data_IF_097015656307
#
_entry.id   IF_097015656307
#
_cell.length_a   1.000
_cell.length_b   1.000
_cell.length_c   1.000
_cell.angle_alpha   90.00
_cell.angle_beta   90.00
_cell.angle_gamma   90.00
#
_symmetry.space_group_name_H-M   'P 1'
#
loop_
_entity.id
_entity.type
_entity.pdbx_description
1 polymer ?
#
# COMPACT_ATOMS: atom_id res chain seq x y z
N UNK A 1 -37.90 -27.02 -79.40
CA UNK A 1 -38.45 -26.29 -78.07
C UNK A 1 -39.10 -26.43 -76.90
N UNK A 2 -38.02 -26.90 -76.24
CA UNK A 2 -39.45 -27.59 -74.93
C UNK A 2 -39.80 -26.95 -73.23
N UNK A 3 -40.94 -26.67 -73.32
CA UNK A 3 -41.31 -25.90 -72.24
C UNK A 3 -41.19 -27.06 -70.97
N UNK A 4 -40.86 -26.43 -70.04
CA UNK A 4 -40.86 -27.06 -68.70
C UNK A 4 -41.38 -26.02 -67.52
N UNK A 5 -42.34 -26.75 -67.43
CA UNK A 5 -43.09 -26.04 -65.79
C UNK A 5 -42.95 -26.60 -64.80
N UNK A 6 -42.33 -25.89 -63.82
CA UNK A 6 -41.54 -26.46 -61.93
C UNK A 6 -43.24 -25.80 -61.33
N UNK A 7 -43.62 -27.14 -60.70
CA UNK A 7 -44.18 -26.34 -59.68
C UNK A 7 -44.42 -26.26 -58.71
N UNK A 8 -44.46 -25.20 -57.91
CA UNK A 8 -44.41 -24.65 -56.26
C UNK A 8 -45.36 -25.57 -55.41
N UNK A 9 -44.70 -26.24 -54.59
CA UNK A 9 -44.80 -27.17 -53.44
C UNK A 9 -44.87 -26.34 -51.84
N UNK A 10 -46.09 -25.72 -51.74
CA UNK A 10 -46.05 -24.88 -49.98
C UNK A 10 -45.78 -26.56 -49.22
N UNK A 11 -44.82 -25.71 -48.06
CA UNK A 11 -44.34 -26.35 -46.58
C UNK A 11 -44.88 -25.94 -45.85
N UNK A 12 -45.95 -26.18 -44.76
CA UNK A 12 -46.39 -26.20 -44.19
C UNK A 12 -45.46 -26.26 -42.75
N UNK A 13 -45.23 -24.89 -41.79
CA UNK A 13 -44.53 -24.55 -40.61
C UNK A 13 -45.58 -25.38 -39.26
N UNK A 14 -44.73 -26.27 -38.61
CA UNK A 14 -45.07 -26.43 -37.34
C UNK A 14 -45.01 -25.64 -36.15
N UNK A 15 -46.10 -24.85 -35.07
CA UNK A 15 -45.97 -23.85 -34.20
C UNK A 15 -45.83 -24.74 -32.85
N UNK A 16 -44.54 -24.71 -33.04
CA UNK A 16 -43.65 -25.49 -31.40
C UNK A 16 -43.69 -24.26 -30.19
N UNK A 17 -44.20 -23.73 -29.47
CA UNK A 17 -43.69 -24.10 -27.82
C UNK A 17 -42.84 -23.26 -27.16
N UNK A 18 -43.40 -22.22 -26.54
CA UNK A 18 -42.68 -21.54 -25.75
C UNK A 18 -42.38 -22.42 -24.27
N UNK A 19 -41.21 -22.67 -23.90
CA UNK A 19 -40.70 -23.58 -22.59
C UNK A 19 -39.24 -23.85 -23.07
N UNK A 20 -38.12 -22.87 -22.60
CA UNK A 20 -36.91 -23.56 -22.07
C UNK A 20 -36.20 -22.36 -22.11
N UNK A 21 -35.87 -21.38 -21.32
CA UNK A 21 -34.76 -20.63 -20.66
C UNK A 21 -34.70 -20.92 -19.51
N UNK A 22 -33.80 -22.10 -19.49
CA UNK A 22 -32.52 -22.25 -18.47
C UNK A 22 -32.20 -23.21 -18.50
N UNK A 23 -31.49 -23.95 -19.53
CA UNK A 23 -30.79 -25.24 -20.60
C UNK A 23 -29.65 -24.41 -20.69
N UNK A 24 -29.50 -22.91 -21.47
CA UNK A 24 -28.40 -22.23 -22.02
C UNK A 24 -27.04 -21.87 -20.82
N UNK A 25 -27.71 -21.52 -19.69
CA UNK A 25 -26.54 -21.13 -18.78
C UNK A 25 -25.43 -22.42 -18.41
N UNK A 26 -25.69 -23.87 -18.85
CA UNK A 26 -24.84 -24.94 -18.18
C UNK A 26 -24.05 -25.83 -19.36
N UNK A 27 -24.73 -25.41 -20.90
CA UNK A 27 -23.81 -25.62 -21.77
C UNK A 27 -22.45 -24.42 -22.41
N UNK A 28 -22.83 -23.69 -21.86
CA UNK A 28 -21.85 -22.60 -22.24
C UNK A 28 -20.22 -22.66 -21.38
N UNK A 29 -20.68 -23.47 -20.15
CA UNK A 29 -19.79 -23.45 -18.91
C UNK A 29 -18.99 -24.57 -19.70
N UNK A 30 -19.34 -25.71 -19.70
CA UNK A 30 -18.65 -26.30 -20.68
C UNK A 30 -17.99 -26.20 -21.70
N UNK A 31 -18.46 -25.36 -22.23
CA UNK A 31 -17.18 -24.71 -23.91
C UNK A 31 -15.45 -24.49 -23.17
N UNK A 32 -15.94 -23.98 -21.90
CA UNK A 32 -14.48 -23.20 -20.95
C UNK A 32 -13.77 -24.30 -21.03
N UNK A 33 -13.90 -25.42 -20.49
CA UNK A 33 -13.22 -26.38 -20.03
C UNK A 33 -12.15 -27.18 -20.58
N UNK A 34 -12.46 -27.13 -22.10
CA UNK A 34 -12.04 -27.22 -23.13
C UNK A 34 -10.80 -27.04 -23.25
N UNK A 35 -10.40 -25.52 -23.28
CA UNK A 35 -9.07 -24.60 -23.93
C UNK A 35 -8.52 -24.74 -22.49
N UNK A 36 -8.72 -25.47 -21.63
CA UNK A 36 -7.53 -26.21 -20.65
C UNK A 36 -6.54 -26.65 -20.40
N UNK A 37 -6.82 -27.45 -21.35
CA UNK A 37 -5.93 -28.81 -22.10
C UNK A 37 -4.09 -28.57 -21.67
N UNK A 38 -3.47 -27.67 -22.20
CA UNK A 38 -1.92 -27.34 -22.12
C UNK A 38 -1.19 -26.28 -21.32
N UNK A 39 -1.07 -26.35 -20.08
CA UNK A 39 -0.36 -25.53 -19.12
C UNK A 39 0.47 -26.72 -18.38
N UNK A 40 2.11 -26.60 -18.32
CA UNK A 40 3.29 -27.27 -17.90
C UNK A 40 2.54 -27.49 -16.58
N UNK A 41 2.73 -29.09 -16.00
CA UNK A 41 2.76 -29.30 -14.73
C UNK A 41 3.51 -28.45 -13.31
N UNK A 42 4.26 -27.33 -13.75
CA UNK A 42 5.11 -27.03 -13.32
C UNK A 42 4.83 -25.71 -12.76
N UNK A 43 4.26 -24.94 -13.56
CA UNK A 43 3.04 -23.57 -13.46
C UNK A 43 2.06 -24.05 -12.38
N UNK A 44 1.51 -25.18 -13.01
CA UNK A 44 0.13 -25.34 -12.24
C UNK A 44 0.46 -25.53 -10.91
N UNK A 45 1.62 -26.13 -10.13
CA UNK A 45 1.93 -26.08 -8.81
C UNK A 45 1.89 -24.19 -8.02
N UNK A 46 2.82 -23.73 -8.77
CA UNK A 46 3.06 -22.69 -8.58
C UNK A 46 1.45 -21.17 -8.20
N UNK A 47 0.62 -22.28 -9.76
CA UNK A 47 -0.53 -21.00 -9.73
C UNK A 47 -1.98 -21.98 -8.94
N UNK A 48 -1.30 -22.62 -8.21
CA UNK A 48 -2.66 -22.97 -6.91
C UNK A 48 -2.65 -22.26 -5.39
N UNK A 49 -1.51 -21.61 -5.46
CA UNK A 49 -1.26 -20.72 -4.33
C UNK A 49 -1.91 -19.40 -4.65
N UNK A 50 -1.69 -18.94 -6.31
CA UNK A 50 -2.44 -17.65 -6.11
C UNK A 50 -3.95 -17.19 -6.83
N UNK A 51 -4.51 -18.25 -6.58
CA UNK A 51 -5.86 -18.93 -6.65
C UNK A 51 -6.70 -18.34 -5.47
N UNK A 52 -7.49 -16.95 -5.63
CA UNK A 52 -8.67 -16.66 -6.37
C UNK A 52 -9.69 -15.82 -5.76
N UNK A 53 -9.26 -13.98 -6.53
CA UNK A 53 -10.44 -13.88 -6.58
C UNK A 53 -11.67 -14.58 -6.30
N UNK A 54 -12.17 -14.86 -5.18
CA UNK A 54 -13.61 -15.76 -4.63
C UNK A 54 -14.46 -15.02 -4.48
N UNK A 55 -15.90 -14.97 -4.48
CA UNK A 55 -16.45 -13.75 -3.77
C UNK A 55 -16.93 -14.46 -2.25
N UNK A 56 -16.33 -15.36 -1.91
CA UNK A 56 -16.96 -16.27 -0.81
C UNK A 56 -15.70 -15.48 -0.14
N UNK A 57 -14.65 -15.00 -0.46
CA UNK A 57 -13.14 -14.40 0.16
C UNK A 57 -13.47 -13.04 0.36
N UNK A 58 -14.02 -12.32 -1.02
CA UNK A 58 -14.20 -10.62 -1.21
C UNK A 58 -15.83 -10.20 -0.63
N UNK A 59 -15.97 -11.07 -0.11
CA UNK A 59 -17.54 -10.58 0.22
C UNK A 59 -17.89 -11.07 1.89
N UNK A 60 -16.80 -11.64 2.12
CA UNK A 60 -16.35 -12.50 3.95
C UNK A 60 -15.85 -10.72 4.40
N UNK A 61 -17.05 -10.52 5.20
CA UNK A 61 -16.61 -8.96 5.91
C UNK A 61 -15.35 -9.02 6.70
N UNK A 62 -14.57 -9.96 7.21
CA UNK A 62 -13.19 -10.08 7.35
C UNK A 62 -11.70 -10.40 6.72
N UNK A 63 -12.15 -10.33 5.09
CA UNK A 63 -10.67 -10.76 4.14
C UNK A 63 -11.19 -10.40 2.57
N UNK A 64 -11.33 -9.04 2.84
CA UNK A 64 -11.81 -8.59 1.42
C UNK A 64 -10.18 -8.88 0.97
N UNK A 65 -9.54 -9.81 -0.20
CA UNK A 65 -8.87 -9.54 -0.56
C UNK A 65 -8.18 -8.45 -1.68
N UNK A 66 -6.80 -7.85 -1.03
CA UNK A 66 -6.35 -6.50 -1.58
C UNK A 66 -5.95 -7.38 -3.07
N UNK A 67 -6.82 -7.02 -4.19
CA UNK A 67 -7.23 -7.07 -5.49
C UNK A 67 -5.43 -6.33 -6.35
N UNK A 68 -5.24 -5.45 -5.70
CA UNK A 68 -4.04 -4.61 -6.30
C UNK A 68 -2.95 -5.39 -6.11
N UNK A 69 -2.71 -6.26 -4.67
CA UNK A 69 -1.50 -7.30 -4.26
C UNK A 69 -2.25 -8.65 -4.87
N UNK A 70 -2.81 -8.97 -4.84
CA UNK A 70 -3.33 -10.08 -6.02
C UNK A 70 -2.73 -9.61 -7.24
N UNK A 71 -3.72 -8.80 -7.77
CA UNK A 71 -2.68 -8.45 -9.37
C UNK A 71 -1.22 -8.45 -9.10
N UNK A 72 -0.73 -7.89 -8.44
CA UNK A 72 1.14 -7.62 -8.51
C UNK A 72 1.76 -9.25 -8.33
N UNK A 73 0.91 -10.15 -7.54
CA UNK A 73 1.40 -11.36 -7.10
C UNK A 73 1.19 -12.22 -8.58
N UNK A 74 0.47 -12.22 -9.29
CA UNK A 74 -0.43 -12.79 -10.60
C UNK A 74 1.07 -11.93 -11.33
N UNK A 75 1.10 -11.00 -11.51
CA UNK A 75 2.30 -10.39 -12.78
C UNK A 75 3.78 -11.22 -12.52
N UNK A 76 3.85 -11.36 -10.96
CA UNK A 76 5.44 -11.89 -10.33
C UNK A 76 5.16 -13.38 -10.62
N UNK A 77 3.78 -14.05 -11.02
CA UNK A 77 4.14 -15.41 -11.07
C UNK A 77 3.75 -15.91 -13.04
N UNK A 78 3.28 -14.57 -13.47
CA UNK A 78 2.68 -14.99 -15.47
C UNK A 78 4.80 -14.38 -15.56
N UNK A 79 5.43 -13.75 -14.93
CA UNK A 79 6.86 -13.73 -15.36
C UNK A 79 7.60 -14.68 -15.24
N UNK A 80 7.49 -15.19 -14.41
CA UNK A 80 8.03 -16.77 -14.30
C UNK A 80 7.85 -17.91 -15.06
N UNK A 81 6.50 -17.63 -16.03
CA UNK A 81 6.41 -18.40 -17.30
C UNK A 81 7.10 -18.39 -18.44
N UNK A 82 7.64 -17.30 -18.31
CA UNK A 82 8.50 -17.30 -19.91
C UNK A 82 7.36 -16.46 -21.27
N UNK A 83 6.24 -16.22 -20.59
CA UNK A 83 4.98 -15.89 -21.42
C UNK A 83 4.99 -14.25 -21.66
N UNK A 84 5.42 -13.97 -23.10
CA UNK A 84 5.18 -12.77 -23.39
C UNK A 84 4.38 -11.81 -22.81
N UNK A 85 4.55 -10.28 -22.50
CA UNK A 85 3.66 -9.55 -22.11
C UNK A 85 1.84 -9.64 -22.64
N UNK A 86 1.88 -9.82 -23.90
CA UNK A 86 0.82 -8.98 -24.82
C UNK A 86 -0.47 -10.67 -24.54
N UNK A 87 -0.02 -11.79 -23.94
CA UNK A 87 -0.78 -12.64 -23.43
C UNK A 87 -1.03 -13.32 -21.84
N UNK A 88 -0.19 -12.15 -21.27
CA UNK A 88 -0.65 -12.03 -19.70
C UNK A 88 -1.99 -11.91 -19.68
N UNK A 89 -2.83 -10.81 -20.52
CA UNK A 89 -4.18 -10.83 -20.29
C UNK A 89 -5.11 -12.28 -20.62
N UNK A 90 -5.12 -12.68 -21.33
CA UNK A 90 -5.06 -14.26 -21.91
C UNK A 90 -5.40 -15.23 -20.92
N UNK A 91 -4.06 -15.31 -20.04
CA UNK A 91 -3.70 -15.92 -18.97
C UNK A 91 -4.48 -15.47 -17.88
N UNK A 92 -4.78 -14.22 -17.36
CA UNK A 92 -5.16 -14.10 -16.00
C UNK A 92 -6.57 -14.46 -16.21
N UNK A 93 -7.55 -14.57 -17.27
CA UNK A 93 -8.49 -14.99 -16.88
C UNK A 93 -8.87 -16.39 -16.26
N UNK A 94 -7.99 -16.84 -16.67
CA UNK A 94 -7.88 -18.62 -15.88
C UNK A 94 -7.71 -18.62 -14.31
N UNK A 95 -7.33 -17.48 -14.05
CA UNK A 95 -7.48 -17.45 -12.57
C UNK A 95 -8.32 -16.49 -11.89
N UNK A 96 -9.36 -16.31 -12.41
CA UNK A 96 -10.47 -15.40 -11.98
C UNK A 96 -11.82 -16.62 -12.13
N UNK A 97 -12.46 -16.09 -10.85
CA UNK A 97 -13.71 -17.32 -10.43
C UNK A 97 -14.87 -16.45 -10.67
N UNK A 98 -16.19 -16.88 -10.28
CA UNK A 98 -17.19 -16.85 -9.43
C UNK A 98 -18.07 -15.67 -10.97
N UNK A 99 -18.89 -14.50 -9.85
CA UNK A 99 -18.93 -13.31 -10.28
C UNK A 99 -17.45 -12.64 -11.21
N UNK A 100 -16.24 -12.86 -10.63
CA UNK A 100 -15.05 -11.96 -11.44
C UNK A 100 -15.18 -12.43 -13.18
N UNK A 101 -15.08 -13.86 -13.14
CA UNK A 101 -15.21 -14.74 -14.18
C UNK A 101 -15.66 -14.22 -15.33
N UNK A 102 -17.49 -13.82 -14.72
CA UNK A 102 -18.85 -14.08 -15.69
C UNK A 102 -18.81 -12.44 -15.65
N UNK A 103 -17.87 -11.57 -15.15
CA UNK A 103 -18.13 -10.17 -15.63
C UNK A 103 -16.81 -10.36 -16.27
N UNK A 104 -15.98 -10.48 -16.09
CA UNK A 104 -15.21 -10.96 -17.36
C UNK A 104 -15.29 -11.11 -19.00
N UNK A 105 -16.30 -12.20 -18.54
CA UNK A 105 -16.72 -12.67 -20.04
C UNK A 105 -17.50 -11.73 -20.42
N UNK A 106 -18.02 -10.98 -19.90
CA UNK A 106 -19.54 -10.03 -20.24
C UNK A 106 -18.56 -8.32 -21.06
N UNK A 107 -17.57 -8.34 -20.13
CA UNK A 107 -16.76 -6.87 -21.26
C UNK A 107 -15.29 -7.30 -20.91
N UNK A 108 -15.17 -8.64 -22.01
CA UNK A 108 -14.26 -8.92 -22.08
C UNK A 108 -13.26 -7.97 -23.76
N UNK A 109 -14.06 -7.78 -24.20
CA UNK A 109 -14.07 -6.33 -25.46
C UNK A 109 -13.67 -5.32 -25.17
N UNK A 110 -13.77 -4.56 -23.40
CA UNK A 110 -12.46 -3.84 -22.75
C UNK A 110 -11.13 -4.02 -22.33
N UNK A 111 -10.69 -4.85 -22.81
CA UNK A 111 -9.65 -5.36 -22.55
C UNK A 111 -8.98 -5.34 -23.43
N UNK A 112 -7.81 -5.18 -23.78
CA UNK A 112 -7.17 -5.42 -25.11
C UNK A 112 -5.68 -5.54 -24.84
N UNK A 113 -5.41 -5.68 -23.80
CA UNK A 113 -3.18 -5.70 -23.14
C UNK A 113 -3.93 -5.85 -21.66
N UNK A 114 -2.27 -6.10 -20.72
CA UNK A 114 -2.36 -6.15 -19.58
C UNK A 114 -2.68 -5.40 -18.83
N UNK A 115 -2.40 -3.76 -19.11
CA UNK A 115 -2.48 -2.62 -18.81
C UNK A 115 -4.31 -2.25 -18.59
N UNK A 116 -4.76 -2.31 -19.76
CA UNK A 116 -6.34 -2.79 -19.53
C UNK A 116 -6.86 -3.65 -18.68
N UNK A 117 -6.60 -4.76 -18.67
CA UNK A 117 -7.04 -5.72 -17.62
C UNK A 117 -6.63 -5.31 -16.25
N UNK A 118 -5.73 -4.85 -15.81
CA UNK A 118 -5.16 -4.27 -14.83
C UNK A 118 -6.21 -3.20 -14.23
N UNK A 119 -6.15 -2.08 -14.82
CA UNK A 119 -6.85 -1.31 -14.88
C UNK A 119 -8.57 -1.10 -14.48
N UNK A 120 -9.21 -2.40 -15.32
CA UNK A 120 -10.58 -2.30 -15.20
C UNK A 120 -11.12 -3.49 -14.40
N UNK A 121 -9.82 -4.44 -13.93
CA UNK A 121 -10.35 -4.78 -12.73
C UNK A 121 -10.38 -4.48 -11.16
N UNK A 122 -9.38 -3.89 -11.13
CA UNK A 122 -8.89 -2.92 -9.98
C UNK A 122 -10.26 -1.61 -10.16
N UNK A 123 -10.44 -0.67 -10.91
CA UNK A 123 -11.73 -0.21 -11.04
C UNK A 123 -13.15 -0.97 -10.55
N UNK A 124 -13.35 -1.76 -11.41
CA UNK A 124 -14.29 -2.90 -11.02
C UNK A 124 -14.47 -3.68 -9.37
N UNK A 125 -13.43 -3.88 -8.74
CA UNK A 125 -12.88 -4.49 -7.46
C UNK A 125 -12.23 -3.51 -6.79
N UNK A 126 -12.89 -2.28 -6.32
CA UNK A 126 -12.18 -1.85 -5.48
C UNK A 126 -11.78 -2.11 -4.22
N UNK A 127 -10.16 -2.14 -3.88
CA UNK A 127 -9.76 -2.28 -2.58
C UNK A 127 -10.79 -1.48 -1.71
N UNK A 128 -10.80 -1.65 -0.56
CA UNK A 128 -11.17 -0.63 0.90
C UNK A 128 -9.57 0.35 1.07
N UNK A 129 -8.50 -0.03 0.83
CA UNK A 129 -7.45 0.60 0.60
C UNK A 129 -7.48 1.64 -0.56
N UNK A 130 -8.26 1.12 -1.65
CA UNK A 130 -8.56 2.29 -2.89
C UNK A 130 -9.40 3.61 -2.15
N UNK A 131 -10.19 2.96 -1.19
CA UNK A 131 -11.19 3.53 -1.06
C UNK A 131 -10.88 4.87 -0.14
N UNK A 132 -9.52 4.30 0.69
CA UNK A 132 -8.54 5.17 1.87
C UNK A 132 -7.89 6.21 0.69
N UNK A 133 -7.74 5.25 -0.07
CA UNK A 133 -6.31 6.26 -0.99
C UNK A 133 -6.96 7.70 -2.09
N UNK A 134 -8.60 7.08 -2.34
CA UNK A 134 -9.55 7.89 -3.03
C UNK A 134 -9.81 9.11 -2.31
N UNK A 135 -10.51 8.28 -0.78
CA UNK A 135 -10.19 10.08 0.13
C UNK A 135 -9.25 10.62 0.34
N UNK A 136 -7.56 9.95 0.47
CA UNK A 136 -6.67 11.11 0.16
C UNK A 136 -6.80 11.60 -0.85
N UNK A 137 -6.68 11.00 -1.99
CA UNK A 137 -6.68 11.80 -3.86
C UNK A 137 -7.78 13.19 -3.50
N UNK A 138 -9.12 12.42 -2.65
CA UNK A 138 -10.26 13.66 -2.51
C UNK A 138 -10.00 14.60 -1.47
N UNK A 139 -9.06 14.50 -1.46
CA UNK A 139 -8.53 15.38 -0.04
C UNK A 139 -7.12 16.31 -0.27
N UNK A 140 -6.51 15.84 -1.53
CA UNK A 140 -5.32 16.44 -2.56
C UNK A 140 -6.50 16.84 -3.37
N UNK A 141 -7.59 16.58 -3.96
CA UNK A 141 -8.54 17.37 -5.09
C UNK A 141 -9.56 18.07 -4.20
N UNK A 142 -9.62 18.56 -3.36
CA UNK A 142 -10.22 19.66 -2.34
C UNK A 142 -9.55 20.81 -3.33
N UNK A 143 -10.10 21.26 -4.49
CA UNK A 143 -9.20 22.29 -4.59
C UNK A 143 -8.58 23.43 -3.78
N UNK A 144 -7.14 23.67 -4.11
CA UNK A 144 -6.65 24.77 -3.55
C UNK A 144 -7.47 25.89 -3.67
N UNK A 145 -8.08 26.03 -3.03
CA UNK A 145 -8.89 27.75 -2.93
C UNK A 145 -7.89 28.70 -2.13
N UNK A 146 -7.10 28.44 -2.89
CA UNK A 146 -6.03 29.84 -3.27
C UNK A 146 -7.60 30.61 -3.85
N UNK A 147 -8.90 30.71 -2.97
CA UNK A 147 -9.43 32.10 -2.96
C UNK A 147 -7.87 33.05 -2.79
N UNK A 148 -7.60 34.04 -3.56
CA UNK A 148 -6.79 34.95 -3.42
C UNK A 148 -6.32 35.54 -1.65
N UNK A 149 -5.71 34.79 -0.99
CA UNK A 149 -4.85 34.87 0.27
C UNK A 149 -3.78 36.36 -0.76
N UNK A 150 -4.38 37.38 -0.69
CA UNK A 150 -3.04 38.54 -0.62
C UNK A 150 -2.50 38.03 0.53
N UNK A 151 -0.95 38.37 -0.29
CA UNK A 151 0.24 38.35 -0.12
C UNK A 151 0.07 38.78 1.99
N UNK A 152 -0.17 37.92 2.59
CA UNK A 152 0.46 37.66 3.91
C UNK A 152 0.99 37.18 3.95
N UNK A 153 2.40 37.78 4.43
CA UNK A 153 3.26 36.24 5.18
C UNK A 153 2.59 35.39 6.16
N UNK A 154 2.58 34.20 5.54
CA UNK A 154 2.01 33.10 6.27
C UNK A 154 3.33 32.74 7.27
N UNK A 155 3.47 32.93 8.73
CA UNK A 155 4.79 33.04 9.15
C UNK A 155 4.96 31.37 9.11
N UNK A 156 6.51 30.71 9.37
CA UNK A 156 7.24 29.61 9.34
C UNK A 156 7.03 28.54 9.90
N UNK A 157 6.54 29.49 11.38
CA UNK A 157 5.75 28.56 12.63
C UNK A 157 4.48 27.96 12.17
N UNK A 158 3.33 29.20 11.20
CA UNK A 158 2.60 27.99 11.04
C UNK A 158 2.45 27.09 10.26
N UNK A 159 3.44 26.75 8.94
CA UNK A 159 3.26 25.86 8.03
C UNK A 159 3.82 24.52 9.26
N UNK A 160 4.75 24.55 9.77
CA UNK A 160 4.98 23.66 10.82
C UNK A 160 4.58 23.18 11.62
N UNK A 161 3.58 23.95 12.42
CA UNK A 161 1.93 23.44 13.30
C UNK A 161 1.47 22.80 12.26
N UNK A 162 0.95 23.15 10.93
CA UNK A 162 0.04 22.21 10.39
C UNK A 162 0.57 20.86 10.26
N UNK A 163 1.77 20.96 9.70
CA UNK A 163 2.01 19.60 9.29
C UNK A 163 2.55 18.98 10.63
N UNK A 164 2.84 19.14 11.65
CA UNK A 164 2.93 18.48 12.77
C UNK A 164 1.57 17.96 13.39
N UNK A 165 0.71 19.06 13.65
CA UNK A 165 -0.99 17.94 13.36
C UNK A 165 -1.34 17.20 12.32
N UNK A 166 -0.71 17.37 11.23
CA UNK A 166 -1.54 16.10 10.15
C UNK A 166 -0.52 14.35 10.73
N UNK A 167 0.14 15.26 10.79
CA UNK A 167 1.44 13.76 11.06
C UNK A 167 0.80 13.12 12.56
N UNK A 168 0.62 13.91 13.59
CA UNK A 168 -0.06 13.59 14.47
C UNK A 168 -1.48 12.99 14.18
N UNK A 169 -2.26 13.05 13.53
CA UNK A 169 -3.69 12.36 13.20
C UNK A 169 -3.56 12.05 12.59
N UNK A 170 -2.57 11.08 11.41
CA UNK A 170 -1.88 10.07 10.87
C UNK A 170 -1.98 8.80 11.66
N UNK A 171 -0.92 9.20 12.49
CA UNK A 171 -0.38 8.06 13.85
C UNK A 171 -1.55 7.60 15.02
N UNK A 172 -2.31 8.64 15.41
CA UNK A 172 -3.42 8.43 15.91
C UNK A 172 -4.60 7.60 15.17
N UNK A 173 -5.15 8.05 14.22
CA UNK A 173 -5.65 6.98 13.10
C UNK A 173 -5.08 5.88 12.65
N UNK A 174 -3.89 5.47 12.19
CA UNK A 174 -3.28 4.52 12.64
C UNK A 174 -3.38 2.94 13.77
N UNK A 175 -3.04 4.17 14.61
CA UNK A 175 -2.69 3.45 16.54
C UNK A 175 -4.03 2.60 16.64
N UNK A 176 -5.50 3.56 16.06
CA UNK A 176 -6.67 3.38 16.52
C UNK A 176 -6.89 2.16 15.88
N UNK A 177 -6.66 2.35 14.25
CA UNK A 177 -7.50 1.12 13.56
C UNK A 177 -6.40 -0.33 13.86
N UNK A 178 -5.25 -0.31 13.78
CA UNK A 178 -4.71 -1.82 14.66
C UNK A 178 -5.53 -1.74 15.93
N UNK A 179 -5.36 -1.63 16.69
CA UNK A 179 -6.46 -1.46 18.58
C UNK A 179 -7.94 -1.96 17.66
N UNK A 180 -8.33 -1.72 17.00
CA UNK A 180 -10.01 -1.49 16.52
C UNK A 180 -9.81 -3.13 15.97
N UNK A 181 -9.03 -3.45 15.14
CA UNK A 181 -8.84 -5.06 14.44
C UNK A 181 -8.50 -5.91 15.56
N UNK A 182 -7.60 -5.47 16.04
CA UNK A 182 -7.21 -6.58 17.24
C UNK A 182 -8.58 -7.09 18.24
N UNK A 183 -9.18 -5.60 18.57
CA UNK A 183 -10.44 -6.02 19.89
C UNK A 183 -11.78 -6.77 18.69
N UNK A 184 -11.68 -6.25 17.27
CA UNK A 184 -12.85 -7.10 16.34
C UNK A 184 -12.57 -8.53 16.16
N UNK A 185 -11.42 -8.92 16.29
CA UNK A 185 -10.47 -10.27 16.08
C UNK A 185 -10.48 -11.19 17.46
N UNK A 186 -9.87 -10.56 18.09
CA UNK A 186 -9.68 -11.06 19.84
C UNK A 186 -9.48 -9.72 20.54
N UNK A 187 -10.98 -9.42 21.55
CA UNK A 187 -10.50 -8.67 22.66
C UNK A 187 -10.01 -8.88 23.52
N UNK A 188 -9.55 -10.20 23.89
CA UNK A 188 -8.59 -11.03 25.23
C UNK A 188 -7.06 -11.00 24.11
N UNK A 189 -6.62 -10.32 23.17
CA UNK A 189 -5.51 -10.18 22.84
C UNK A 189 -4.56 -9.53 23.99
N UNK A 190 -3.35 -10.45 24.29
CA UNK A 190 -2.24 -10.34 24.83
C UNK A 190 -1.89 -8.80 24.53
N UNK A 191 -1.33 -7.81 25.56
CA UNK A 191 -0.80 -6.71 25.26
C UNK A 191 0.36 -7.09 24.27
N UNK A 192 1.53 -7.96 24.12
CA UNK A 192 2.71 -8.62 23.52
C UNK A 192 2.18 -8.41 21.92
N UNK A 193 0.71 -8.74 21.69
CA UNK A 193 0.68 -9.59 20.44
C UNK A 193 0.19 -8.03 20.03
N UNK A 194 -0.85 -7.56 20.29
CA UNK A 194 -0.66 -5.87 20.07
C UNK A 194 0.46 -5.18 19.65
N UNK A 195 1.38 -4.80 20.66
CA UNK A 195 2.24 -4.07 20.01
C UNK A 195 2.98 -4.73 19.00
N UNK A 196 3.21 -5.80 18.81
CA UNK A 196 3.72 -6.50 17.87
C UNK A 196 3.27 -5.80 16.30
N UNK A 197 2.33 -6.32 16.48
CA UNK A 197 0.95 -5.31 14.77
C UNK A 197 1.21 -4.11 14.68
N UNK A 198 1.87 -3.01 16.06
CA UNK A 198 1.62 -1.94 16.29
C UNK A 198 3.38 -1.72 15.20
N UNK A 199 4.21 -2.50 16.09
CA UNK A 199 5.28 -2.32 14.65
C UNK A 199 5.68 -2.96 14.43
N UNK A 200 4.86 -3.80 13.48
CA UNK A 200 4.99 -4.31 11.94
C UNK A 200 4.79 -3.64 11.22
N UNK A 201 3.15 -2.51 11.79
CA UNK A 201 2.98 -1.75 10.44
C UNK A 201 3.42 0.03 10.76
N UNK A 202 4.53 -0.07 11.14
CA UNK A 202 5.68 1.19 11.38
C UNK A 202 6.55 1.13 9.79
N UNK A 203 6.80 2.68 9.75
CA UNK A 203 7.44 2.62 8.76
C UNK A 203 9.05 2.09 9.33
N UNK A 204 10.62 1.72 8.49
CA UNK A 204 11.41 1.18 8.63
C UNK A 204 12.11 2.34 9.66
N UNK A 205 12.49 3.32 9.57
CA UNK A 205 12.62 4.56 10.25
C UNK A 205 12.58 4.15 11.80
N UNK A 206 11.57 4.26 11.98
CA UNK A 206 10.07 4.42 13.42
C UNK A 206 10.45 2.82 14.19
N UNK A 207 10.43 1.71 13.43
CA UNK A 207 10.39 0.73 13.29
C UNK A 207 11.34 0.24 14.67
N UNK A 208 12.82 0.93 13.87
CA UNK A 208 13.87 0.24 14.02
C UNK A 208 14.22 1.20 15.89
N UNK A 209 13.55 2.52 15.96
CA UNK A 209 13.22 3.20 17.36
C UNK A 209 12.63 2.55 18.10
N UNK A 210 11.32 2.08 17.69
CA UNK A 210 10.24 1.08 18.90
C UNK A 210 10.82 0.19 18.84
N UNK A 211 11.52 -1.15 18.32
CA UNK A 211 12.51 -1.96 19.00
C UNK A 211 13.29 -1.89 20.09
N UNK A 212 13.57 -1.13 20.05
CA UNK A 212 14.76 -0.57 21.17
C UNK A 212 14.83 0.07 22.00
N UNK A 213 12.98 0.05 22.24
CA UNK A 213 12.21 0.63 23.81
C UNK A 213 11.57 -0.62 24.18
N UNK A 214 11.51 -0.63 25.41
CA UNK A 214 11.26 -2.12 26.69
C UNK A 214 9.67 -0.99 26.76
N UNK A 215 8.74 -1.36 25.22
CA UNK A 215 7.47 -1.06 25.25
C UNK A 215 6.59 -2.27 25.79
N UNK A 216 5.44 -2.69 26.85
CA UNK A 216 4.65 -3.35 27.31
C UNK A 216 3.43 -3.13 27.57
N UNK A 217 2.95 -2.38 26.82
CA UNK A 217 1.59 -1.81 26.91
C UNK A 217 1.20 -0.84 25.46
N UNK A 218 0.39 -0.89 24.72
CA UNK A 218 -0.04 -0.27 23.49
C UNK A 218 -0.04 1.23 24.18
N UNK A 219 -0.29 1.53 24.98
CA UNK A 219 -0.52 2.99 25.60
C UNK A 219 1.23 3.70 25.42
N UNK A 220 1.37 3.20 25.99
CA UNK A 220 3.46 2.94 26.03
C UNK A 220 3.78 3.41 24.49
N UNK A 221 3.55 2.42 23.09
CA UNK A 221 3.87 2.67 22.32
C UNK A 221 3.19 4.49 21.63
N UNK A 222 1.91 3.72 22.02
CA UNK A 222 1.22 4.98 21.32
C UNK A 222 2.00 6.65 22.06
N UNK A 223 2.40 6.94 23.13
CA UNK A 223 3.06 8.22 23.80
C UNK A 223 4.67 8.34 23.11
N UNK A 224 5.32 6.93 22.92
CA UNK A 224 6.38 6.78 22.82
C UNK A 224 6.45 7.37 21.00
N UNK A 225 6.05 6.68 20.15
CA UNK A 225 5.85 7.48 19.06
C UNK A 225 5.11 8.91 18.78
N UNK A 226 4.58 9.17 19.44
CA UNK A 226 3.90 10.70 19.21
C UNK A 226 4.96 11.71 19.91
N UNK A 227 6.10 11.02 20.99
CA UNK A 227 7.24 12.06 21.14
C UNK A 227 7.74 11.63 20.32
N UNK A 228 8.39 11.13 19.41
CA UNK A 228 9.31 10.79 18.33
C UNK A 228 9.04 11.84 17.52
N UNK A 229 7.55 11.68 16.86
CA UNK A 229 7.29 12.68 15.85
C UNK A 229 7.38 13.89 16.22
N UNK A 230 7.13 14.46 17.69
CA UNK A 230 7.11 16.01 17.67
C UNK A 230 8.90 16.40 18.00
N UNK A 231 9.40 15.34 18.49
CA UNK A 231 11.15 15.81 18.25
C UNK A 231 11.72 15.87 16.58
N UNK A 232 11.08 14.93 15.54
CA UNK A 232 11.42 15.24 14.34
C UNK A 232 11.03 16.07 13.67
N UNK A 233 9.56 16.88 13.50
CA UNK A 233 9.37 17.75 13.33
C UNK A 233 9.90 19.02 13.78
N UNK A 234 10.61 19.05 15.05
CA UNK A 234 11.29 19.94 16.03
C UNK A 234 12.39 20.58 14.78
N UNK A 235 13.15 19.04 14.94
CA UNK A 235 14.67 19.03 14.57
C UNK A 235 14.64 19.65 12.67
N UNK A 236 13.60 19.37 12.34
CA UNK A 236 13.52 19.33 10.43
C UNK A 236 13.16 21.08 10.43
N UNK A 237 12.81 22.03 11.47
CA UNK A 237 12.50 22.81 11.74
C UNK A 237 13.67 23.94 11.95
N UNK A 238 14.28 23.19 12.65
CA UNK A 238 15.87 24.08 13.00
C UNK A 238 17.23 23.93 11.88
N UNK A 239 16.98 22.82 11.41
CA UNK A 239 18.04 23.21 10.19
C UNK A 239 17.55 23.38 9.08
N UNK A 240 15.87 24.23 8.76
CA UNK A 240 15.74 25.30 7.64
C UNK A 240 16.42 26.50 7.90
N UNK A 241 16.46 27.12 9.47
CA UNK A 241 16.47 27.88 9.92
C UNK A 241 18.52 28.50 10.10
N UNK A 242 19.00 27.20 9.90
CA UNK A 242 20.77 27.82 9.98
C UNK A 242 20.88 27.36 8.37
N UNK A 243 20.05 27.20 7.43
CA UNK A 243 21.10 27.80 6.05
C UNK A 243 20.83 29.27 5.80
N UNK A 244 20.32 30.14 6.54
CA UNK A 244 20.47 31.62 6.19
C UNK A 244 22.03 32.00 7.21
N UNK A 245 22.21 31.30 7.95
CA UNK A 245 23.49 32.22 9.14
C UNK A 245 25.01 31.51 8.56
N UNK A 246 25.68 32.17 8.47
CA UNK A 246 27.10 32.17 7.68
C UNK A 246 27.73 31.41 9.26
N UNK A 247 27.80 30.49 9.91
CA UNK A 247 29.05 30.03 11.13
C UNK A 247 29.92 30.89 10.97
N UNK A 248 30.42 31.50 11.79
CA UNK A 248 32.15 31.42 11.73
C UNK A 248 32.43 30.59 12.93
N UNK A 249 33.64 29.97 12.42
CA UNK A 249 33.71 28.78 13.38
C UNK A 249 34.86 29.34 13.78
N UNK A 250 34.84 30.16 15.09
CA UNK A 250 36.69 30.38 16.15
C UNK A 250 36.86 29.52 16.44
N UNK A 251 38.13 28.57 15.94
CA UNK A 251 38.83 27.80 16.14
C UNK A 251 39.35 28.33 17.56
N UNK A 252 39.28 28.08 18.75
CA UNK A 252 40.06 28.86 20.17
C UNK A 252 40.83 27.33 20.55
N UNK A 253 42.23 28.00 20.30
CA UNK A 253 43.77 27.49 20.71
C UNK A 253 43.78 26.56 21.85
N UNK A 254 44.20 25.78 21.95
CA UNK A 254 44.10 25.20 23.16
C UNK A 254 44.82 25.58 24.43
N UNK A 255 44.16 25.35 26.04
CA UNK A 255 44.36 26.07 26.76
C UNK A 255 46.35 25.80 27.25
N UNK A 256 47.34 25.65 27.49
CA UNK A 256 48.16 24.80 28.13
C UNK A 256 47.87 24.95 29.36
N UNK A 257 48.34 23.73 29.62
CA UNK A 257 48.31 23.15 30.94
C UNK A 257 46.74 21.83 31.59
N UNK A 258 45.68 21.27 31.01
CA UNK A 258 45.06 20.44 31.01
C UNK A 258 45.58 19.15 30.60
N UNK A 259 45.70 18.26 31.28
CA UNK A 259 45.88 16.40 30.80
C UNK A 259 44.78 16.17 30.06
N UNK A 260 45.25 15.67 28.72
CA UNK A 260 44.27 15.32 27.85
C UNK A 260 43.54 14.12 28.19
N UNK A 261 42.05 15.09 28.22
CA UNK A 261 40.84 13.40 27.91
C UNK A 261 40.89 13.56 26.50
N UNK A 262 40.43 12.33 25.75
CA UNK A 262 40.24 12.16 24.44
C UNK A 262 38.60 12.75 23.79
N UNK A 263 38.42 14.01 24.56
CA UNK A 263 37.15 14.30 24.20
C UNK A 263 37.02 15.80 23.30
N UNK A 264 36.84 15.56 22.03
CA UNK A 264 36.74 16.99 21.61
C UNK A 264 35.55 17.53 21.63
N UNK A 265 35.48 18.77 22.62
CA UNK A 265 34.24 19.61 22.68
C UNK A 265 34.24 20.50 21.32
N UNK A 266 33.14 20.62 21.00
CA UNK A 266 32.86 21.64 19.95
C UNK A 266 31.88 22.73 20.23
N UNK A 267 32.45 24.00 20.50
CA UNK A 267 30.83 24.83 20.53
C UNK A 267 30.78 25.95 19.76
N UNK A 268 29.38 25.40 19.70
CA UNK A 268 28.95 25.71 18.42
C UNK A 268 27.88 26.80 18.87
N UNK A 269 28.04 28.28 18.18
CA UNK A 269 27.76 29.33 19.08
C UNK A 269 26.11 29.67 17.82
N UNK A 270 25.21 29.68 18.02
CA UNK A 270 24.04 30.03 17.57
C UNK A 270 23.09 31.56 17.75
N UNK A 271 23.34 32.49 17.18
CA UNK A 271 23.38 33.75 17.20
C UNK A 271 23.32 34.68 18.39
N UNK A 272 24.59 34.13 18.87
CA UNK A 272 25.42 34.88 19.83
C UNK A 272 24.61 35.09 21.01
N UNK A 273 23.48 34.52 21.05
CA UNK A 273 23.13 33.91 22.28
C UNK A 273 22.63 32.33 23.01
N UNK A 274 23.13 31.35 22.07
CA UNK A 274 23.54 29.89 22.89
C UNK A 274 24.83 29.16 22.31
N UNK A 275 24.87 28.78 23.39
CA UNK A 275 26.49 28.13 23.16
C UNK A 275 25.47 26.29 23.25
N UNK A 276 25.56 25.57 22.10
CA UNK A 276 25.45 23.90 22.16
C UNK A 276 26.69 23.74 22.38
N UNK A 277 27.14 23.58 23.69
CA UNK A 277 27.95 21.78 23.93
C UNK A 277 27.58 20.88 23.09
N UNK A 278 28.64 20.54 21.99
CA UNK A 278 28.62 19.24 21.70
C UNK A 278 30.09 18.22 21.93
N UNK A 279 29.69 17.37 22.57
CA UNK A 279 30.33 16.73 23.36
C UNK A 279 30.17 15.04 22.69
N UNK A 280 31.70 15.16 21.39
CA UNK A 280 31.55 14.20 20.86
C UNK A 280 32.36 12.93 21.76
N UNK A 281 31.61 11.63 22.19
CA UNK A 281 31.98 10.99 22.73
C UNK A 281 32.60 9.65 21.57
N UNK A 282 34.02 9.88 21.75
CA UNK A 282 34.42 8.57 20.92
C UNK A 282 34.35 7.22 21.72
N UNK A 283 33.03 6.46 20.78
CA UNK A 283 33.23 5.17 21.27
C UNK A 283 34.04 4.11 20.46
N UNK A 284 34.73 3.80 21.09
CA UNK A 284 36.11 2.70 20.67
C UNK A 284 34.61 1.39 20.54
N UNK A 285 35.31 1.17 19.43
CA UNK A 285 34.62 -0.52 19.41
C UNK A 285 35.62 -1.69 19.64
N UNK A 286 35.87 -1.83 20.83
CA UNK A 286 36.53 -3.11 21.17
C UNK A 286 36.11 -3.29 22.49
N UNK A 287 35.04 -4.23 22.19
CA UNK A 287 35.19 -5.50 22.92
C UNK A 287 34.17 -6.66 22.06
N UNK A 288 34.88 -7.27 21.16
CA UNK A 288 34.60 -8.52 20.44
C UNK A 288 36.10 -9.48 21.17
N UNK A 289 35.44 -9.92 22.49
CA UNK A 289 36.68 -11.01 23.16
C UNK A 289 36.09 -11.31 24.70
N UNK A 290 35.17 -12.30 24.35
CA UNK A 290 35.21 -13.73 25.49
C UNK A 290 33.89 -13.36 26.29
N UNK A 291 32.70 -13.60 26.31
CA UNK A 291 32.19 -14.68 26.58
C UNK A 291 31.43 -15.38 25.13
#
# INVERSE_FOLDING_TARGET
>A
MKNRTRSKTNKLTPNMSNNDCNTQSKQKTAAIEDERGYIDKSATTLFRTTSILDEDKIRSDDKQEDVVAWIDQLEVALDLTDHAQGKWSKLAVWYLKGEALSWYIKNKNQVYDWDSFRQIIVEKYPTCVNHHNDLIKLEQTIPSSTTMLNTKSVSTIDLSNNLLKTLMERNIRFYRDIMNLCDKYDSSMADSSRIGYLQDGLKPELQHYALNQQITKPEQFFNIMQQREHIQVRLSNVQLNDLGTTATIQETSPRKGVPQSNTTSVDIMINNKYIIHVVSLDIMPDIVRNI
#
